data_IF_823844954172
#
_entry.id   IF_823844954172
#
_cell.length_a   1.000
_cell.length_b   1.000
_cell.length_c   1.000
_cell.angle_alpha   90.00
_cell.angle_beta   90.00
_cell.angle_gamma   90.00
#
_symmetry.space_group_name_H-M   'P 1'
#
loop_
_entity.id
_entity.type
_entity.pdbx_description
1 polymer ?
#
# COMPACT_ATOMS: atom_id res chain seq x y z
N UNK A 1 -11.64 8.35 25.60
CA UNK A 1 -11.35 9.71 25.10
C UNK A 1 -10.22 8.77 23.43
N UNK A 2 -9.91 9.58 22.69
CA UNK A 2 -9.33 9.10 21.84
C UNK A 2 -7.94 10.09 21.77
N UNK A 3 -7.21 9.47 21.03
CA UNK A 3 -5.76 9.85 21.21
C UNK A 3 -5.23 10.01 19.82
N UNK A 4 -4.02 10.88 19.95
CA UNK A 4 -3.44 11.34 18.39
C UNK A 4 -3.13 10.24 18.13
N UNK A 5 -2.64 8.68 18.27
CA UNK A 5 -2.27 7.63 17.15
C UNK A 5 -3.45 7.04 17.00
N UNK A 6 -4.97 7.04 17.99
CA UNK A 6 -5.65 7.00 17.04
C UNK A 6 -6.41 7.61 16.02
N UNK A 7 -6.14 9.30 15.89
CA UNK A 7 -6.66 10.35 14.80
C UNK A 7 -5.46 10.07 12.99
N UNK A 8 -4.29 9.41 13.74
CA UNK A 8 -3.48 8.91 12.81
C UNK A 8 -4.18 8.05 11.98
N UNK A 9 -4.59 6.59 13.14
CA UNK A 9 -5.45 5.81 12.41
C UNK A 9 -6.83 6.03 11.64
N UNK A 10 -7.61 7.19 12.09
CA UNK A 10 -8.60 7.33 11.42
C UNK A 10 -8.15 7.84 9.78
N UNK A 11 -7.08 9.27 10.10
CA UNK A 11 -6.77 9.24 8.77
C UNK A 11 -6.01 8.49 7.99
N UNK A 12 -5.37 7.52 8.07
CA UNK A 12 -5.11 6.11 7.55
C UNK A 12 -6.23 5.90 6.91
N UNK A 13 -6.98 5.39 7.84
CA UNK A 13 -8.59 4.32 7.35
C UNK A 13 -9.22 5.62 6.05
N UNK A 14 -9.21 7.05 6.29
CA UNK A 14 -10.00 7.70 5.50
C UNK A 14 -9.00 8.22 3.78
N UNK A 15 -7.75 8.11 3.68
CA UNK A 15 -6.93 8.14 2.93
C UNK A 15 -6.75 6.32 2.33
N UNK A 16 -6.34 5.78 2.65
CA UNK A 16 -6.60 4.03 2.06
C UNK A 16 -7.80 3.21 2.01
N UNK A 17 -9.45 3.80 2.82
CA UNK A 17 -10.46 3.38 3.04
C UNK A 17 -10.63 1.88 3.75
N UNK A 18 -9.74 1.10 4.12
CA UNK A 18 -9.96 0.54 5.04
C UNK A 18 -8.33 -0.33 5.48
N UNK A 19 -8.23 -1.07 6.58
CA UNK A 19 -6.92 -2.24 6.75
C UNK A 19 -7.23 -3.08 7.83
N UNK A 20 -6.55 -4.05 7.70
CA UNK A 20 -6.77 -4.88 8.88
C UNK A 20 -6.02 -4.69 10.21
N UNK A 21 -6.93 -5.17 11.14
CA UNK A 21 -6.16 -4.93 12.64
C UNK A 21 -4.41 -5.47 12.62
N UNK A 22 -3.91 -6.14 12.29
CA UNK A 22 -2.16 -6.78 12.17
C UNK A 22 -1.56 -5.28 11.10
N UNK A 23 -2.80 -5.02 10.01
CA UNK A 23 -2.06 -3.98 9.42
C UNK A 23 -1.89 -2.46 10.14
N UNK A 24 -2.71 -1.96 10.86
CA UNK A 24 -3.16 -0.88 11.76
C UNK A 24 -1.92 -1.47 13.39
N UNK A 25 -1.83 -2.39 13.79
CA UNK A 25 -1.15 -2.93 14.82
C UNK A 25 0.39 -2.37 14.25
N UNK A 26 0.97 -2.99 13.38
CA UNK A 26 2.24 -2.83 12.55
C UNK A 26 2.52 -1.43 12.44
N UNK A 27 1.91 -0.68 11.86
CA UNK A 27 2.08 0.86 11.62
C UNK A 27 2.00 2.44 12.62
N UNK A 28 0.95 2.08 13.60
CA UNK A 28 0.97 2.74 14.55
C UNK A 28 0.77 2.13 16.33
N UNK A 29 0.78 1.06 16.26
CA UNK A 29 0.87 0.70 18.01
C UNK A 29 1.95 -0.40 18.67
N UNK A 30 2.52 -0.38 19.30
CA UNK A 30 3.18 -1.09 19.94
C UNK A 30 3.55 -2.05 20.42
N UNK A 31 2.30 -2.80 20.01
CA UNK A 31 1.65 -4.26 20.23
C UNK A 31 0.20 -4.40 19.72
N UNK A 32 -0.56 -5.64 18.95
CA UNK A 32 -1.30 -6.07 18.68
C UNK A 32 -2.40 -5.90 19.77
N UNK A 33 -2.29 -6.22 20.82
CA UNK A 33 -3.01 -6.42 22.38
C UNK A 33 -3.53 -5.07 22.17
N UNK A 34 -2.13 -3.68 22.41
CA UNK A 34 -3.20 -2.14 22.24
C UNK A 34 -3.71 -1.67 21.25
N UNK A 35 -3.14 -2.39 20.02
CA UNK A 35 -4.39 -2.03 18.92
C UNK A 35 -5.76 -2.37 18.96
N UNK A 36 -5.72 -3.69 19.37
CA UNK A 36 -7.01 -4.29 19.18
C UNK A 36 -8.09 -3.33 20.45
N UNK A 37 -7.30 -3.07 21.40
CA UNK A 37 -8.43 -2.35 22.50
C UNK A 37 -8.69 -0.86 21.80
N UNK A 38 -7.86 -0.29 21.46
CA UNK A 38 -7.70 0.68 20.68
C UNK A 38 -8.85 1.00 19.60
N UNK A 39 -8.69 -0.11 18.59
CA UNK A 39 -9.68 -0.29 17.78
C UNK A 39 -11.53 -0.60 17.86
N UNK A 40 -11.04 -1.41 19.44
CA UNK A 40 -12.61 -1.37 19.79
C UNK A 40 -13.19 -0.34 20.27
N UNK A 41 -12.30 0.78 21.15
CA UNK A 41 -12.44 1.78 21.39
C UNK A 41 -13.17 2.83 20.34
N UNK A 42 -12.60 2.80 19.08
CA UNK A 42 -12.96 3.48 17.89
C UNK A 42 -14.09 3.04 17.16
N UNK A 43 -14.44 1.89 17.38
CA UNK A 43 -15.55 1.12 16.70
C UNK A 43 -17.19 1.79 17.69
N UNK A 44 -16.66 1.47 19.00
CA UNK A 44 -17.80 1.45 19.88
C UNK A 44 -17.84 3.14 20.05
N UNK A 45 -17.35 4.24 19.93
CA UNK A 45 -17.29 5.73 19.11
C UNK A 45 -17.73 5.95 17.77
N UNK A 46 -18.17 5.01 17.44
CA UNK A 46 -19.00 5.00 15.74
C UNK A 46 -17.55 5.70 14.78
N UNK A 47 -16.53 6.34 15.10
CA UNK A 47 -15.38 6.65 14.32
C UNK A 47 -15.28 5.79 13.43
N UNK A 48 -15.06 4.45 13.56
CA UNK A 48 -14.90 3.19 12.42
C UNK A 48 -16.25 2.18 12.18
N UNK A 49 -16.39 1.44 11.71
CA UNK A 49 -16.87 0.32 11.36
C UNK A 49 -16.20 -0.67 10.89
N UNK A 50 -16.40 -1.95 11.02
CA UNK A 50 -15.22 -3.37 11.09
C UNK A 50 -16.25 -4.67 10.54
N UNK A 51 -16.07 -5.26 10.04
CA UNK A 51 -16.46 -6.69 10.01
C UNK A 51 -15.34 -7.46 10.24
N UNK A 52 -15.73 -9.03 10.57
CA UNK A 52 -14.71 -9.97 10.54
C UNK A 52 -14.49 -10.51 9.39
N UNK A 53 -13.21 -10.95 9.01
CA UNK A 53 -12.57 -11.47 7.89
C UNK A 53 -12.90 -12.60 7.95
N UNK A 54 -13.19 -13.52 7.28
CA UNK A 54 -13.06 -14.87 7.47
C UNK A 54 -12.11 -15.43 7.17
N UNK A 55 -11.05 -15.63 6.32
CA UNK A 55 -9.71 -15.94 5.64
C UNK A 55 -8.51 -15.50 6.93
N UNK A 56 -8.48 -14.61 7.31
CA UNK A 56 -7.95 -13.81 8.13
C UNK A 56 -8.01 -13.92 9.34
N UNK A 57 -9.33 -14.13 9.92
CA UNK A 57 -9.48 -14.49 11.42
C UNK A 57 -9.45 -13.22 12.10
N UNK A 58 -9.58 -12.21 11.52
CA UNK A 58 -9.07 -10.82 11.93
C UNK A 58 -10.12 -9.56 11.82
N UNK A 59 -10.52 -8.94 12.43
CA UNK A 59 -11.01 -7.85 12.21
C UNK A 59 -10.49 -6.84 10.82
N UNK A 60 -11.20 -5.85 10.09
CA UNK A 60 -10.87 -5.34 9.07
C UNK A 60 -11.61 -4.02 9.18
N UNK A 61 -11.03 -2.52 9.46
CA UNK A 61 -11.50 -1.34 9.71
C UNK A 61 -11.71 -0.67 8.48
N UNK A 62 -12.90 0.39 8.59
CA UNK A 62 -13.37 0.99 7.25
C UNK A 62 -14.11 2.02 7.61
N UNK A 63 -14.33 3.48 7.36
CA UNK A 63 -15.48 4.46 7.34
C UNK A 63 -16.49 3.66 6.77
N UNK A 64 -16.53 3.87 5.13
CA UNK A 64 -17.17 3.64 4.29
C UNK A 64 -16.51 2.71 3.73
N UNK A 65 -18.22 1.49 3.65
CA UNK A 65 -17.32 -0.08 2.72
C UNK A 65 -16.53 0.03 1.31
N UNK A 66 -15.33 0.16 1.15
CA UNK A 66 -14.76 0.19 -0.39
C UNK A 66 -15.76 -0.74 -1.08
N UNK A 67 -15.73 -0.71 -2.21
CA UNK A 67 -16.59 -1.55 -3.31
C UNK A 67 -14.79 -2.80 -3.86
N UNK A 68 -13.94 -2.09 -3.89
CA UNK A 68 -12.67 -3.40 -3.95
C UNK A 68 -11.73 -3.38 -2.70
N UNK A 69 -12.66 -4.72 -1.87
CA UNK A 69 -12.18 -4.33 -0.81
C UNK A 69 -11.05 -4.83 -0.92
N UNK A 70 -10.83 -6.67 -1.33
CA UNK A 70 -9.09 -6.92 -1.30
C UNK A 70 -7.97 -6.36 -2.25
N UNK A 71 -8.45 -5.59 -3.11
CA UNK A 71 -7.51 -4.77 -3.45
C UNK A 71 -7.04 -3.85 -2.38
N UNK A 72 -7.86 -2.79 -1.96
CA UNK A 72 -7.16 -1.94 -0.87
C UNK A 72 -7.09 -2.62 0.28
N UNK A 73 -6.76 -3.48 0.99
CA UNK A 73 -6.59 -4.40 1.98
C UNK A 73 -4.99 -5.29 1.36
N UNK A 74 -5.00 -4.87 0.24
CA UNK A 74 -3.57 -5.87 -0.07
C UNK A 74 -2.78 -4.59 -0.61
N UNK A 75 -3.15 -3.31 -0.44
CA UNK A 75 -2.07 -2.29 -0.97
C UNK A 75 -1.98 -1.60 0.51
N UNK A 76 -2.75 -1.76 1.76
CA UNK A 76 -2.49 -1.25 2.90
C UNK A 76 -1.45 -2.26 3.99
N UNK A 77 -1.48 -3.49 2.91
CA UNK A 77 -0.58 -4.54 4.40
C UNK A 77 0.91 -4.46 3.49
N UNK A 78 0.53 -3.91 2.01
CA UNK A 78 2.01 -3.87 1.69
C UNK A 78 2.94 -2.70 2.37
N UNK A 79 2.19 -2.00 2.22
CA UNK A 79 2.39 -0.85 3.27
C UNK A 79 3.38 -1.04 4.26
N UNK A 80 2.44 -1.83 5.14
CA UNK A 80 2.68 -2.44 6.72
C UNK A 80 3.68 -3.45 6.44
N UNK A 81 4.33 -4.60 5.41
CA UNK A 81 5.15 -5.05 5.58
C UNK A 81 6.51 -4.09 5.23
N UNK A 82 6.24 -3.48 3.94
CA UNK A 82 7.16 -2.47 3.76
C UNK A 82 7.73 -1.71 4.77
N UNK A 83 7.49 -1.26 5.67
CA UNK A 83 7.30 -0.58 7.07
C UNK A 83 8.31 -0.82 7.67
N UNK A 84 8.16 -2.13 7.87
CA UNK A 84 9.09 -3.39 9.20
C UNK A 84 10.96 -3.44 8.74
N UNK A 85 10.84 -3.02 7.39
CA UNK A 85 12.16 -3.35 5.94
C UNK A 85 12.44 -2.08 5.83
N UNK A 86 12.07 -0.89 5.59
CA UNK A 86 12.22 0.42 4.92
C UNK A 86 11.87 1.27 6.11
N UNK A 87 12.80 2.80 6.25
CA UNK A 87 11.95 4.05 6.21
C UNK A 87 11.43 4.21 4.91
N UNK A 88 10.08 4.53 5.52
CA UNK A 88 8.74 5.24 4.51
C UNK A 88 8.88 6.65 4.96
N UNK A 89 9.03 7.18 4.29
CA UNK A 89 8.89 9.03 4.23
C UNK A 89 7.86 9.23 3.38
N UNK A 90 7.61 8.55 2.92
CA UNK A 90 5.75 8.73 2.16
C UNK A 90 4.79 7.78 1.31
N UNK A 91 3.94 7.84 1.57
CA UNK A 91 3.37 6.22 1.14
C UNK A 91 1.63 7.14 1.04
N UNK A 92 1.83 7.38 -0.55
CA UNK A 92 0.48 8.08 -1.17
C UNK A 92 -0.48 7.12 -2.29
N UNK A 93 -1.50 7.19 -2.26
CA UNK A 93 -2.83 6.33 -3.05
C UNK A 93 -3.28 7.55 -4.03
N UNK A 94 -3.76 6.99 -4.74
CA UNK A 94 -4.74 7.98 -5.50
C UNK A 94 -3.83 8.82 -6.39
N UNK A 95 -2.52 9.24 -6.63
CA UNK A 95 -1.48 9.81 -7.18
C UNK A 95 -1.95 10.21 -8.57
N UNK A 96 -1.96 11.35 -9.14
CA UNK A 96 -2.05 11.44 -10.76
C UNK A 96 -0.72 11.55 -10.96
N UNK A 97 0.53 11.12 -12.04
CA UNK A 97 1.57 11.12 -12.95
C UNK A 97 1.68 11.22 -13.86
N UNK A 98 0.83 12.79 -14.47
CA UNK A 98 0.87 12.83 -15.95
C UNK A 98 -0.44 12.30 -16.48
N UNK A 99 -0.37 11.07 -17.63
CA UNK A 99 -1.67 10.33 -17.77
C UNK A 99 -1.57 8.42 -16.91
N UNK A 100 -0.86 8.94 -15.95
CA UNK A 100 -0.72 7.28 -14.91
C UNK A 100 -1.30 7.46 -13.53
N UNK A 101 -2.25 6.47 -12.56
CA UNK A 101 -1.95 6.46 -11.50
C UNK A 101 -1.91 5.49 -10.85
N UNK A 102 -1.19 5.29 -10.32
CA UNK A 102 -0.93 4.15 -9.60
C UNK A 102 -1.69 3.66 -8.34
N UNK A 103 -2.20 2.71 -8.06
CA UNK A 103 -2.59 2.20 -6.79
C UNK A 103 -1.87 2.94 -5.62
N UNK A 104 -0.49 2.73 -5.61
CA UNK A 104 0.23 3.43 -4.14
C UNK A 104 1.38 3.56 -4.57
N UNK A 105 2.03 5.20 -4.28
CA UNK A 105 3.10 5.75 -4.77
C UNK A 105 4.07 5.65 -3.08
N UNK A 106 5.21 5.18 -3.43
CA UNK A 106 5.52 5.33 -1.59
C UNK A 106 7.33 5.75 -2.33
N UNK A 107 7.77 6.32 -1.37
CA UNK A 107 9.27 6.83 -0.98
C UNK A 107 9.60 6.61 0.10
N UNK A 108 10.79 5.52 -0.42
CA UNK A 108 11.45 5.16 0.68
C UNK A 108 13.51 5.32 1.05
N UNK A 109 13.61 4.68 2.34
CA UNK A 109 15.03 4.58 2.18
C UNK A 109 15.49 3.54 2.38
N UNK A 110 16.81 3.03 1.70
CA UNK A 110 17.22 2.17 2.22
C UNK A 110 18.83 1.84 1.83
N UNK A 111 20.07 2.12 3.02
CA UNK A 111 21.25 2.14 2.77
C UNK A 111 21.64 3.59 2.71
N UNK A 112 21.28 4.45 3.04
CA UNK A 112 21.02 5.65 2.77
C UNK A 112 20.82 6.44 1.32
N UNK A 113 20.14 5.74 0.63
CA UNK A 113 19.59 6.04 -1.20
C UNK A 113 18.29 5.95 -1.13
N UNK A 114 17.71 6.90 -2.00
CA UNK A 114 16.08 7.68 -1.58
C UNK A 114 15.73 6.69 -2.99
N UNK A 115 14.40 5.81 -2.68
CA UNK A 115 13.70 5.26 -3.94
C UNK A 115 12.17 5.69 -4.13
N UNK A 116 12.00 5.63 -4.96
CA UNK A 116 10.64 6.06 -5.57
C UNK A 116 10.32 4.98 -6.21
N UNK A 117 8.93 4.11 -5.58
CA UNK A 117 7.92 3.17 -6.17
C UNK A 117 6.59 3.68 -6.64
N UNK A 118 5.93 3.19 -7.44
CA UNK A 118 4.86 3.08 -7.99
C UNK A 118 4.23 1.79 -7.78
N UNK A 119 3.12 1.43 -6.89
CA UNK A 119 2.76 0.56 -6.61
C UNK A 119 1.44 -0.10 -6.97
N UNK A 120 1.01 -1.46 -8.04
CA UNK A 120 -0.11 -1.93 -8.44
C UNK A 120 0.04 -3.11 -8.38
N UNK A 121 -1.55 -3.05 -7.66
CA UNK A 121 -1.97 -4.47 -6.79
C UNK A 121 -2.55 -5.14 -8.49
N UNK A 122 -2.64 -6.31 -8.73
CA UNK A 122 -2.90 -6.72 -9.64
C UNK A 122 -4.01 -8.56 -8.80
N UNK A 123 -5.07 -8.34 -8.75
CA UNK A 123 -6.00 -9.33 -8.08
C UNK A 123 -6.58 -9.78 -9.42
N UNK A 124 -7.27 -9.21 -10.01
CA UNK A 124 -8.52 -9.37 -11.37
C UNK A 124 -7.18 -10.41 -12.35
N UNK A 125 -8.27 -11.06 -13.02
CA UNK A 125 -7.76 -11.78 -14.39
C UNK A 125 -7.40 -10.11 -15.54
N UNK A 126 -7.53 -9.14 -15.45
CA UNK A 126 -6.95 -8.68 -16.66
C UNK A 126 -5.52 -8.55 -16.22
N UNK A 127 -4.79 -7.98 -16.76
CA UNK A 127 -3.07 -7.88 -16.96
C UNK A 127 -2.91 -6.67 -16.29
N UNK A 128 -1.78 -6.35 -16.14
CA UNK A 128 -1.07 -4.92 -15.41
C UNK A 128 -1.33 -4.27 -16.45
N UNK A 129 -1.41 -2.87 -16.77
CA UNK A 129 -1.24 -2.07 -18.14
C UNK A 129 0.20 -1.38 -18.06
N UNK A 130 1.09 -1.91 -18.27
CA UNK A 130 2.56 -1.95 -17.92
C UNK A 130 2.51 -0.64 -19.35
N UNK A 131 1.96 -1.11 -20.25
CA UNK A 131 2.03 0.18 -21.89
C UNK A 131 1.91 1.68 -21.10
N UNK A 132 0.78 1.67 -19.92
CA UNK A 132 0.82 3.47 -19.29
C UNK A 132 2.18 3.71 -18.87
N UNK A 133 3.24 2.49 -18.26
CA UNK A 133 4.72 3.22 -18.02
C UNK A 133 5.41 2.96 -18.96
N UNK A 134 5.53 2.19 -20.13
CA UNK A 134 6.08 2.50 -20.96
C UNK A 134 6.02 3.54 -21.61
N UNK A 135 4.92 4.54 -21.96
CA UNK A 135 4.50 6.00 -22.17
C UNK A 135 4.92 6.89 -21.32
N UNK A 136 4.90 6.25 -20.07
CA UNK A 136 5.28 7.38 -19.05
C UNK A 136 6.99 7.22 -19.09
N UNK A 137 7.98 6.35 -19.31
CA UNK A 137 9.39 6.49 -19.76
C UNK A 137 9.51 6.79 -21.05
N UNK A 138 8.87 6.74 -22.17
CA UNK A 138 9.62 6.78 -23.82
C UNK A 138 9.02 8.43 -23.81
N UNK A 139 8.24 9.13 -23.08
CA UNK A 139 7.98 10.60 -23.14
C UNK A 139 8.22 11.88 -22.75
N UNK A 140 9.35 10.66 -21.80
CA UNK A 140 10.26 11.28 -20.38
C UNK A 140 9.30 12.16 -19.60
N UNK A 141 8.22 11.58 -19.44
CA UNK A 141 7.10 12.89 -18.80
C UNK A 141 7.07 12.18 -16.65
N UNK A 142 7.66 11.66 -16.45
CA UNK A 142 8.45 11.05 -15.11
C UNK A 142 9.12 12.24 -15.26
N UNK A 143 10.38 12.84 -15.50
CA UNK A 143 10.99 13.93 -15.13
C UNK A 143 10.27 15.28 -14.64
N UNK A 144 9.13 15.19 -14.86
CA UNK A 144 8.18 16.66 -14.54
C UNK A 144 8.00 15.94 -12.91
N UNK A 145 8.16 15.22 -12.33
CA UNK A 145 8.32 14.72 -10.98
C UNK A 145 9.20 14.20 -10.28
N UNK A 146 9.86 13.48 -10.74
CA UNK A 146 11.11 12.66 -10.10
C UNK A 146 12.22 12.74 -11.05
N UNK A 147 13.78 12.72 -10.59
CA UNK A 147 14.81 12.86 -11.51
C UNK A 147 15.01 11.12 -12.13
N UNK A 148 14.37 10.27 -11.52
CA UNK A 148 14.98 9.32 -12.59
C UNK A 148 13.44 8.17 -12.83
N UNK A 149 13.31 7.15 -13.43
CA UNK A 149 11.80 6.61 -13.94
C UNK A 149 11.72 6.20 -11.87
N UNK A 150 10.84 6.03 -11.30
CA UNK A 150 9.97 5.41 -10.22
C UNK A 150 10.31 4.08 -10.61
N UNK A 151 10.48 3.11 -9.77
CA UNK A 151 10.45 1.61 -9.59
C UNK A 151 8.95 1.08 -9.79
N UNK A 152 8.83 -0.66 -10.57
CA UNK A 152 7.16 -0.61 -10.59
C UNK A 152 7.35 -1.56 -9.99
N UNK A 153 6.70 -1.49 -8.71
CA UNK A 153 6.12 -3.08 -7.78
C UNK A 153 4.60 -3.48 -8.25
N UNK A 154 5.00 -4.45 -8.51
CA UNK A 154 3.65 -5.42 -8.69
C UNK A 154 3.24 -6.32 -7.64
N UNK A 155 2.14 -6.16 -7.02
CA UNK A 155 1.42 -7.16 -6.27
C UNK A 155 1.00 -7.99 -6.48
N UNK A 156 1.30 -8.95 -7.32
CA UNK A 156 0.57 -10.14 -7.99
C UNK A 156 1.28 -11.66 -7.81
N UNK A 157 0.19 -12.52 -8.03
CA UNK A 157 0.57 -13.90 -8.18
C UNK A 157 1.21 -14.41 -9.38
N UNK A 158 0.42 -13.09 -10.60
CA UNK A 158 0.26 -13.48 -11.89
C UNK A 158 1.89 -13.41 -12.72
N UNK A 159 1.91 -14.30 -13.69
CA UNK A 159 3.44 -13.95 -14.57
C UNK A 159 3.03 -12.65 -15.09
N UNK A 160 4.24 -11.67 -14.79
CA UNK A 160 4.66 -10.36 -15.44
C UNK A 160 5.84 -10.22 -16.85
N UNK A 161 4.82 -9.62 -17.92
CA UNK A 161 5.74 -9.29 -18.87
C UNK A 161 6.97 -8.77 -18.34
N UNK A 162 8.01 -9.18 -18.72
CA UNK A 162 9.35 -8.45 -18.47
C UNK A 162 9.58 -7.51 -19.97
N UNK A 163 10.14 -6.46 -18.88
CA UNK A 163 10.71 -4.72 -20.41
C UNK A 163 12.05 -4.22 -19.74
N UNK A 164 12.28 -3.70 -21.39
CA UNK A 164 13.80 -3.17 -21.10
C UNK A 164 13.72 -1.69 -20.28
N UNK A 165 12.51 -1.15 -20.69
CA UNK A 165 12.67 0.18 -20.24
C UNK A 165 13.08 0.73 -19.30
N UNK A 166 12.18 -0.21 -18.11
CA UNK A 166 12.29 0.08 -16.61
C UNK A 166 12.30 -1.29 -15.46
N UNK A 167 12.51 -1.38 -14.16
CA UNK A 167 12.80 -2.49 -13.27
C UNK A 167 10.95 -2.50 -13.05
N UNK A 168 11.18 -3.97 -13.40
CA UNK A 168 9.38 -4.14 -12.70
C UNK A 168 10.09 -5.34 -11.44
N UNK A 169 9.36 -5.06 -10.05
CA UNK A 169 9.60 -5.97 -9.04
C UNK A 169 8.50 -7.01 -8.47
N UNK A 170 8.07 -8.16 -9.15
CA UNK A 170 7.24 -8.65 -8.56
C UNK A 170 7.10 -9.18 -7.19
N UNK A 171 5.79 -9.00 -6.38
CA UNK A 171 6.09 -9.39 -5.08
C UNK A 171 4.41 -10.11 -5.04
N UNK A 172 4.75 -11.25 -4.07
CA UNK A 172 3.20 -12.29 -4.16
C UNK A 172 2.81 -11.56 -3.22
N UNK A 173 1.24 -11.99 -3.52
CA UNK A 173 -0.31 -11.79 -3.07
C UNK A 173 -0.35 -12.04 -1.45
N UNK A 174 0.80 -12.97 -1.00
CA UNK A 174 1.01 -13.08 0.76
C UNK A 174 2.14 -12.52 0.93
N UNK A 175 3.04 -11.43 0.08
CA UNK A 175 3.81 -10.42 0.73
C UNK A 175 5.16 -11.41 1.09
N UNK A 176 5.59 -12.20 1.03
CA UNK A 176 6.51 -13.02 2.30
C UNK A 176 7.76 -13.09 1.30
N UNK A 177 8.02 -12.46 0.41
CA UNK A 177 9.26 -11.67 -0.21
C UNK A 177 9.05 -10.46 -0.76
N UNK A 178 8.73 -10.29 0.28
CA UNK A 178 8.42 -8.28 0.59
C UNK A 178 10.04 -7.62 0.31
N UNK A 179 11.49 -8.26 0.78
CA UNK A 179 12.77 -7.77 0.73
C UNK A 179 13.23 -7.49 -0.84
N UNK A 180 12.60 -8.28 -1.74
CA UNK A 180 12.77 -7.89 -3.17
C UNK A 180 12.51 -6.97 -3.49
N UNK A 181 11.59 -5.93 -3.23
CA UNK A 181 11.45 -4.46 -3.20
C UNK A 181 13.37 -3.67 -3.00
N UNK A 182 14.00 -4.15 -2.00
CA UNK A 182 14.89 -3.40 -1.27
C UNK A 182 16.58 -3.89 -1.90
N UNK A 183 16.22 -5.12 -2.82
CA UNK A 183 17.51 -5.65 -3.76
C UNK A 183 17.59 -4.92 -5.06
#
# INVERSE_FOLDING_TARGET
MITNRDIEVINFIEKFKCAKTSTIAKLFYPSLLVAQKRLKKLYEYKELQRYRHNIANEYVYYIKRPKQMKHRLLLTDFYAELSQIVEIKAFENEVILGNIRPDGLVGYVVNNKKYIACVEVQISNQKLNIDKYKKFYNTEEYKKYFPTIPLIVAVTNKRIEEVNEFKIIQVREDLKEIERVVL
#
